data_IF_495167338043
#
_entry.id   IF_495167338043
#
_cell.length_a   1.000
_cell.length_b   1.000
_cell.length_c   1.000
_cell.angle_alpha   90.00
_cell.angle_beta   90.00
_cell.angle_gamma   90.00
#
_symmetry.space_group_name_H-M   'P 1'
#
loop_
_entity.id
_entity.type
_entity.pdbx_description
1 polymer ?
#
# COMPACT_ATOMS: atom_id res chain seq x y z
N UNK A 1 -7.74 -16.13 -0.65
CA UNK A 1 -6.34 -15.85 -1.30
C UNK A 1 -5.53 -15.49 -0.15
N UNK A 2 -4.35 -16.01 -0.55
CA UNK A 2 -3.44 -16.13 0.38
C UNK A 2 -2.39 -14.82 0.63
N UNK A 3 -2.50 -13.99 1.74
CA UNK A 3 -1.94 -12.59 1.84
C UNK A 3 -0.34 -12.84 2.85
N UNK A 4 0.49 -12.14 2.27
CA UNK A 4 2.29 -12.23 2.31
C UNK A 4 2.03 -11.38 3.87
N UNK A 5 1.05 -10.53 4.20
CA UNK A 5 1.10 -10.36 5.82
C UNK A 5 0.88 -11.14 6.85
N UNK A 6 0.50 -12.04 6.42
CA UNK A 6 0.07 -13.59 7.19
C UNK A 6 1.28 -14.38 7.92
N UNK A 7 2.06 -13.79 7.33
CA UNK A 7 4.01 -14.14 8.12
C UNK A 7 3.82 -13.04 8.97
N UNK A 8 3.49 -11.62 8.86
CA UNK A 8 3.81 -11.15 9.71
C UNK A 8 3.28 -10.92 11.20
N UNK A 9 1.99 -11.52 10.90
CA UNK A 9 1.19 -11.94 11.74
C UNK A 9 1.41 -12.99 12.55
N UNK A 10 2.47 -14.06 11.69
CA UNK A 10 2.93 -15.29 12.70
C UNK A 10 3.51 -14.64 13.64
N UNK A 11 4.51 -13.83 12.93
CA UNK A 11 5.71 -13.64 13.64
C UNK A 11 5.22 -12.75 14.96
N UNK A 12 4.30 -11.86 15.05
CA UNK A 12 4.15 -10.98 15.79
C UNK A 12 2.87 -11.81 16.80
N UNK A 13 1.88 -13.30 16.56
CA UNK A 13 2.05 -14.15 17.33
C UNK A 13 2.89 -14.69 18.34
N UNK A 14 4.04 -15.00 18.09
CA UNK A 14 5.36 -15.73 18.66
C UNK A 14 6.10 -15.08 19.26
N UNK A 15 5.38 -13.16 19.27
CA UNK A 15 6.42 -12.31 19.81
C UNK A 15 6.41 -13.04 21.47
N UNK A 16 7.14 -12.80 22.26
CA UNK A 16 7.54 -12.44 23.89
C UNK A 16 7.44 -11.08 23.79
N UNK A 17 6.17 -10.51 24.80
CA UNK A 17 5.80 -9.61 25.43
C UNK A 17 5.38 -8.89 24.08
N UNK A 18 4.47 -9.31 22.79
CA UNK A 18 4.07 -8.64 21.87
C UNK A 18 2.90 -7.34 22.64
N UNK A 19 2.79 -6.60 22.04
CA UNK A 19 1.70 -5.36 22.53
C UNK A 19 0.19 -5.92 21.13
N UNK A 20 -0.99 -5.08 21.88
CA UNK A 20 -1.83 -4.95 21.15
C UNK A 20 -1.37 -4.54 19.37
N UNK A 21 -2.00 -5.13 18.30
CA UNK A 21 -2.16 -5.35 17.04
C UNK A 21 -2.89 -4.39 16.31
N UNK A 22 -2.42 -3.22 15.65
CA UNK A 22 -3.30 -2.61 15.05
C UNK A 22 -3.14 -2.54 13.09
N UNK A 23 -4.31 -3.30 12.80
CA UNK A 23 -3.61 -2.87 11.13
C UNK A 23 -4.46 -2.23 10.43
N UNK A 24 -3.53 -1.24 9.62
CA UNK A 24 -4.16 -0.37 8.97
C UNK A 24 -4.05 -0.28 7.29
N UNK A 25 -5.04 0.52 6.82
CA UNK A 25 -5.12 0.43 5.34
C UNK A 25 -6.08 1.15 4.97
N UNK A 26 -6.75 0.94 3.78
CA UNK A 26 -7.79 1.67 3.01
C UNK A 26 -8.99 0.84 3.20
N UNK A 27 -10.00 1.15 2.85
CA UNK A 27 -11.26 0.74 2.94
C UNK A 27 -11.29 -0.52 1.82
N UNK A 28 -11.66 -1.56 1.69
CA UNK A 28 -11.98 -2.68 0.79
C UNK A 28 -10.77 -3.11 0.54
N UNK A 29 -9.43 -3.05 1.34
CA UNK A 29 -8.22 -4.27 0.82
C UNK A 29 -8.25 -5.32 1.73
N UNK A 30 -9.23 -5.58 2.47
CA UNK A 30 -9.30 -7.04 2.94
C UNK A 30 -9.00 -7.00 4.17
N UNK A 31 -8.84 -5.95 5.49
CA UNK A 31 -8.47 -5.89 6.80
C UNK A 31 -9.27 -7.11 7.68
N UNK A 32 -10.77 -7.10 7.59
CA UNK A 32 -11.56 -7.93 8.12
C UNK A 32 -11.16 -9.75 7.69
N UNK A 33 -11.31 -9.71 6.52
CA UNK A 33 -11.03 -10.72 6.02
C UNK A 33 -9.82 -11.32 6.61
N UNK A 34 -8.47 -10.55 6.15
CA UNK A 34 -7.42 -11.20 6.94
C UNK A 34 -7.28 -11.55 8.40
N UNK A 35 -8.12 -10.30 9.11
CA UNK A 35 -8.31 -11.09 10.71
C UNK A 35 -8.74 -12.14 11.09
N UNK A 36 -10.27 -12.05 10.36
CA UNK A 36 -10.79 -13.86 10.64
C UNK A 36 -9.96 -14.86 10.12
N UNK A 37 -9.67 -14.96 9.26
CA UNK A 37 -8.78 -15.53 8.27
C UNK A 37 -7.46 -16.56 9.50
N UNK A 38 -6.80 -14.96 9.61
CA UNK A 38 -5.97 -15.44 10.62
C UNK A 38 -6.42 -16.24 12.11
N UNK A 39 -7.26 -15.68 12.84
CA UNK A 39 -7.87 -16.52 13.98
C UNK A 39 -8.36 -17.32 13.95
N UNK A 40 -9.18 -17.97 12.65
CA UNK A 40 -9.90 -19.19 12.50
C UNK A 40 -8.52 -19.92 12.00
N UNK A 41 -7.50 -19.64 11.58
CA UNK A 41 -6.36 -20.64 11.23
C UNK A 41 -5.42 -20.95 12.37
N UNK A 42 -5.29 -19.88 13.09
CA UNK A 42 -4.10 -20.05 14.33
C UNK A 42 -4.68 -19.99 15.61
N UNK A 43 -5.86 -20.04 15.59
CA UNK A 43 -6.36 -20.09 17.07
C UNK A 43 -7.35 -20.93 17.77
N UNK A 44 -7.82 -21.49 18.64
CA UNK A 44 -8.34 -22.92 18.95
C UNK A 44 -9.91 -21.82 19.27
N UNK A 45 -9.60 -20.54 19.72
CA UNK A 45 -11.13 -19.43 19.38
C UNK A 45 -11.01 -18.05 18.68
N UNK A 46 -12.13 -17.60 18.29
CA UNK A 46 -12.00 -16.29 17.94
C UNK A 46 -13.32 -15.55 18.33
N UNK A 47 -13.11 -14.45 18.81
CA UNK A 47 -13.98 -13.05 19.66
C UNK A 47 -14.08 -11.92 18.24
N UNK A 48 -14.83 -11.97 17.35
CA UNK A 48 -14.47 -10.93 16.42
C UNK A 48 -16.25 -9.57 17.12
N UNK A 49 -15.52 -7.98 16.81
CA UNK A 49 -16.31 -7.12 17.30
C UNK A 49 -16.27 -6.01 16.24
N UNK A 50 -17.42 -5.99 16.11
CA UNK A 50 -17.08 -4.97 15.22
C UNK A 50 -17.97 -3.58 16.19
N UNK A 51 -17.52 -2.42 15.63
CA UNK A 51 -17.90 -1.22 16.90
C UNK A 51 -18.87 -0.16 16.28
N UNK A 52 -19.16 -0.42 14.84
CA UNK A 52 -19.75 0.34 13.86
C UNK A 52 -21.62 -0.15 14.71
N UNK A 53 -21.70 -1.31 14.64
CA UNK A 53 -22.73 -2.57 14.29
C UNK A 53 -22.80 -3.15 15.76
N UNK A 54 -21.94 -3.12 16.91
CA UNK A 54 -22.36 -3.95 18.24
C UNK A 54 -22.12 -3.11 19.07
N UNK A 55 -23.85 -2.51 19.19
CA UNK A 55 -24.23 -1.15 20.33
C UNK A 55 -23.59 -1.69 21.96
N UNK A 56 -23.46 -2.78 22.09
CA UNK A 56 -23.19 -3.39 23.73
C UNK A 56 -22.58 -3.73 24.08
N UNK A 57 -21.18 -4.36 23.07
CA UNK A 57 -19.75 -3.91 23.43
C UNK A 57 -18.97 -2.37 23.07
N UNK A 58 -19.87 -1.53 22.36
CA UNK A 58 -19.63 -0.09 22.32
C UNK A 58 -20.01 0.53 23.83
N UNK A 59 -21.19 0.33 24.59
CA UNK A 59 -21.71 0.31 25.65
C UNK A 59 -20.68 -0.41 26.70
N UNK A 60 -20.14 -1.02 27.38
CA UNK A 60 -19.15 -1.75 28.32
C UNK A 60 -17.73 -1.27 27.98
N UNK A 61 -17.02 -0.70 26.77
CA UNK A 61 -16.16 0.25 27.06
C UNK A 61 -16.48 1.68 27.82
N UNK A 62 -17.67 2.22 27.33
CA UNK A 62 -18.03 3.62 27.54
C UNK A 62 -18.18 3.37 28.67
N UNK A 63 -18.34 2.95 29.22
CA UNK A 63 -18.94 2.58 31.32
C UNK A 63 -17.70 2.54 32.13
N UNK A 64 -16.94 2.58 31.38
CA UNK A 64 -15.22 2.71 32.45
C UNK A 64 -14.49 1.44 31.46
N UNK A 65 -12.51 2.02 31.74
CA UNK A 65 -11.73 0.80 31.47
C UNK A 65 -11.51 -0.08 32.61
N UNK A 66 -12.25 -0.76 33.22
CA UNK A 66 -12.11 -2.06 33.73
C UNK A 66 -12.31 -3.12 32.96
N UNK A 67 -11.26 -3.77 32.48
CA UNK A 67 -10.67 -4.79 31.39
C UNK A 67 -11.23 -6.00 31.90
N UNK A 68 -11.83 -6.46 33.57
CA UNK A 68 -12.02 -7.94 34.02
C UNK A 68 -13.50 -7.63 33.72
N UNK A 69 -14.19 -6.62 33.87
CA UNK A 69 -15.41 -6.50 33.27
C UNK A 69 -15.69 -6.18 32.59
N UNK A 70 -14.87 -5.41 31.23
CA UNK A 70 -15.11 -5.82 29.88
C UNK A 70 -15.14 -6.98 29.30
N UNK A 71 -14.49 -7.93 29.87
CA UNK A 71 -13.89 -8.95 29.46
C UNK A 71 -15.43 -10.14 29.99
N UNK A 72 -15.54 -9.72 31.11
CA UNK A 72 -17.14 -10.67 31.45
C UNK A 72 -18.29 -10.11 30.63
N UNK A 73 -18.25 -8.44 30.70
CA UNK A 73 -19.07 -8.33 29.87
C UNK A 73 -19.43 -8.92 28.30
N UNK A 74 -18.40 -9.26 28.05
CA UNK A 74 -18.13 -9.64 26.41
C UNK A 74 -18.19 -11.32 25.98
N UNK A 75 -18.19 -11.94 27.58
CA UNK A 75 -18.77 -13.44 27.50
C UNK A 75 -20.00 -13.19 28.12
N UNK A 76 -20.71 -12.78 28.87
CA UNK A 76 -21.83 -12.80 28.88
C UNK A 76 -22.78 -12.60 27.55
N UNK A 77 -22.07 -11.65 26.81
CA UNK A 77 -23.04 -11.16 25.71
C UNK A 77 -22.45 -12.37 24.62
N UNK A 78 -21.66 -13.47 24.38
CA UNK A 78 -21.42 -14.27 23.61
C UNK A 78 -21.58 -15.62 24.12
N UNK A 79 -22.29 -15.98 25.76
CA UNK A 79 -22.64 -16.89 26.11
C UNK A 79 -21.90 -17.93 26.05
N UNK A 80 -20.33 -17.57 26.48
CA UNK A 80 -18.83 -18.43 26.22
C UNK A 80 -17.70 -17.86 26.99
N UNK A 81 -16.70 -18.20 27.75
CA UNK A 81 -15.92 -17.65 28.12
C UNK A 81 -14.87 -17.48 27.03
N UNK A 82 -13.99 -16.22 27.20
CA UNK A 82 -12.42 -15.87 27.11
C UNK A 82 -11.47 -16.32 27.38
N UNK A 83 -10.73 -17.42 27.01
CA UNK A 83 -9.53 -17.93 27.30
C UNK A 83 -8.27 -16.90 26.76
N UNK A 84 -7.37 -15.87 27.64
CA UNK A 84 -6.62 -15.03 26.87
C UNK A 84 -5.30 -16.01 25.69
N UNK A 85 -5.29 -16.90 26.24
CA UNK A 85 -3.87 -17.77 25.75
C UNK A 85 -4.27 -18.73 24.64
N UNK A 86 -5.29 -18.70 24.38
CA UNK A 86 -5.85 -19.63 22.93
C UNK A 86 -7.04 -18.92 22.12
N UNK A 87 -7.47 -17.66 22.29
CA UNK A 87 -8.52 -16.65 21.94
C UNK A 87 -8.06 -15.66 21.03
N UNK A 88 -8.27 -15.24 19.91
CA UNK A 88 -7.93 -14.01 19.48
C UNK A 88 -9.23 -13.00 19.70
N UNK A 89 -8.86 -11.93 20.39
CA UNK A 89 -9.87 -11.06 20.02
C UNK A 89 -9.73 -10.20 18.94
N UNK A 90 -10.55 -9.44 17.97
CA UNK A 90 -11.20 -8.61 16.71
C UNK A 90 -11.58 -7.83 16.96
N UNK A 91 -11.05 -6.59 16.82
CA UNK A 91 -11.75 -5.31 17.31
C UNK A 91 -12.00 -4.48 16.06
N UNK A 92 -12.93 -4.71 15.27
CA UNK A 92 -12.57 -4.00 13.98
C UNK A 92 -13.95 -2.76 13.85
N UNK A 93 -13.04 -1.49 12.94
CA UNK A 93 -13.72 -0.48 12.98
C UNK A 93 -13.63 0.53 14.44
N UNK A 94 -12.69 -0.06 14.44
CA UNK A 94 -12.04 0.21 16.85
C UNK A 94 -12.39 2.17 16.94
N UNK A 95 -12.20 2.60 15.95
CA UNK A 95 -12.51 4.27 15.75
C UNK A 95 -14.10 4.52 15.88
N UNK A 96 -14.67 4.19 15.79
CA UNK A 96 -16.22 3.91 16.19
C UNK A 96 -16.60 4.19 17.69
N UNK A 97 -15.50 3.54 18.20
CA UNK A 97 -15.47 3.21 20.04
C UNK A 97 -13.99 3.95 20.42
N UNK A 98 -13.71 5.10 21.15
CA UNK A 98 -12.82 5.84 21.30
C UNK A 98 -12.36 5.22 22.29
N UNK A 99 -13.02 4.71 23.59
CA UNK A 99 -12.56 4.06 24.79
C UNK A 99 -11.85 2.68 24.28
N UNK A 100 -12.77 1.80 23.73
CA UNK A 100 -11.73 0.54 22.97
C UNK A 100 -10.50 0.67 22.37
N UNK A 101 -10.33 1.57 21.85
CA UNK A 101 -8.89 2.27 20.84
C UNK A 101 -7.71 2.41 22.25
N UNK A 102 -8.63 3.61 23.38
CA UNK A 102 -7.58 3.65 24.81
C UNK A 102 -7.21 2.37 25.40
N UNK A 103 -8.37 1.45 25.37
CA UNK A 103 -8.37 0.31 26.25
C UNK A 103 -6.90 -0.42 25.92
N UNK A 104 -6.74 -0.53 24.72
CA UNK A 104 -6.13 -1.66 23.85
C UNK A 104 -4.43 -0.96 25.02
N UNK A 105 -3.99 0.13 25.47
CA UNK A 105 -2.83 0.35 26.39
C UNK A 105 -3.19 -0.33 27.56
N UNK A 106 -4.11 -0.30 28.53
CA UNK A 106 -4.21 -0.85 29.71
C UNK A 106 -4.51 -2.81 29.43
N UNK A 107 -4.72 -3.06 28.03
CA UNK A 107 -4.23 -4.68 27.61
C UNK A 107 -3.27 -4.73 27.61
N UNK A 108 -2.32 -3.83 26.97
CA UNK A 108 -0.83 -3.88 27.15
C UNK A 108 -0.12 -4.55 28.73
N UNK A 109 -0.52 -3.25 29.17
CA UNK A 109 -0.20 -3.06 30.76
C UNK A 109 -0.56 -4.19 31.90
N UNK A 110 -1.52 -4.88 31.87
CA UNK A 110 -2.45 -5.76 32.58
C UNK A 110 -3.01 -7.06 32.24
N UNK A 111 -3.39 -6.50 30.99
CA UNK A 111 -3.96 -8.68 30.34
C UNK A 111 -3.20 -8.60 29.20
N UNK A 112 -1.32 -8.97 29.46
CA UNK A 112 -0.69 -9.15 28.81
C UNK A 112 -0.85 -10.58 27.87
N UNK A 113 -1.27 -11.75 28.52
CA UNK A 113 -1.59 -12.82 27.73
C UNK A 113 -3.09 -12.60 26.33
N UNK A 114 -3.93 -11.82 26.19
CA UNK A 114 -4.62 -11.71 25.39
C UNK A 114 -3.90 -11.11 23.77
N UNK A 115 -4.26 -12.32 23.00
CA UNK A 115 -3.65 -11.85 21.83
C UNK A 115 -5.42 -10.82 21.28
N UNK A 116 -5.10 -9.69 20.69
CA UNK A 116 -5.32 -8.29 20.64
C UNK A 116 -4.90 -7.68 19.25
N UNK A 117 -6.27 -8.25 17.91
CA UNK A 117 -5.97 -7.22 16.55
C UNK A 117 -7.19 -6.52 16.64
N UNK A 118 -6.64 -5.01 16.42
CA UNK A 118 -7.54 -3.79 15.87
C UNK A 118 -7.49 -3.36 14.52
N UNK A 119 -8.87 -3.46 14.00
CA UNK A 119 -8.56 -2.24 12.18
C UNK A 119 -9.41 -1.27 12.76
N UNK A 120 -9.41 -0.51 11.86
CA UNK A 120 -10.33 0.50 11.35
C UNK A 120 -9.45 1.19 9.77
N UNK A 121 -10.64 1.75 9.11
CA UNK A 121 -10.56 2.08 7.84
C UNK A 121 -9.83 3.64 7.94
N UNK A 122 -10.22 4.71 8.94
CA UNK A 122 -10.49 6.04 9.25
C UNK A 122 -9.36 6.57 10.26
N UNK A 123 -8.47 4.98 10.54
CA UNK A 123 -7.33 5.41 11.36
C UNK A 123 -6.71 6.41 11.69
N UNK A 124 -5.92 6.98 10.65
CA UNK A 124 -5.14 7.89 10.33
C UNK A 124 -6.14 9.43 10.89
N UNK A 125 -7.01 9.36 10.49
CA UNK A 125 -8.34 9.99 10.79
C UNK A 125 -8.46 10.34 12.27
N UNK A 126 -8.72 9.11 13.10
CA UNK A 126 -9.44 9.29 14.32
C UNK A 126 -8.08 9.74 14.67
N UNK A 127 -6.75 9.24 14.76
CA UNK A 127 -5.93 9.57 15.58
C UNK A 127 -6.17 11.27 16.27
N UNK A 128 -6.11 11.95 14.96
CA UNK A 128 -6.23 13.37 15.31
C UNK A 128 -7.28 13.91 15.81
N UNK A 129 -8.23 13.50 16.01
CA UNK A 129 -9.28 13.70 17.15
C UNK A 129 -9.46 13.26 18.47
N UNK A 130 -8.78 14.40 19.31
CA UNK A 130 -8.90 13.98 20.90
C UNK A 130 -8.37 13.09 21.67
N UNK A 131 -8.83 11.54 20.69
CA UNK A 131 -8.46 10.38 21.53
C UNK A 131 -6.75 10.41 22.38
N UNK A 132 -6.92 9.32 23.35
CA UNK A 132 -5.53 9.25 24.17
C UNK A 132 -4.79 8.42 23.16
N UNK A 133 -4.07 8.60 22.59
CA UNK A 133 -3.30 7.79 21.52
C UNK A 133 -2.57 6.58 22.80
N UNK A 134 -3.02 5.59 22.88
CA UNK A 134 -1.75 4.41 22.92
C UNK A 134 -0.25 4.34 22.97
N UNK A 135 0.10 5.47 22.77
CA UNK A 135 1.72 6.10 22.48
C UNK A 135 2.47 4.22 23.11
N UNK A 136 3.38 3.86 21.98
CA UNK A 136 4.68 2.80 22.28
C UNK A 136 3.68 1.83 22.83
N UNK A 137 2.27 1.18 22.83
CA UNK A 137 1.61 0.60 23.80
C UNK A 137 0.80 -0.25 22.69
N UNK A 138 1.10 0.02 21.07
CA UNK A 138 0.70 -0.50 20.05
C UNK A 138 1.74 -1.34 19.42
N UNK A 139 1.59 -2.20 18.31
CA UNK A 139 2.22 -2.37 16.82
C UNK A 139 1.49 -2.17 15.41
N UNK A 140 1.73 -1.71 14.96
CA UNK A 140 1.19 -1.55 13.47
C UNK A 140 2.00 -2.11 12.30
N UNK A 141 0.50 -2.89 11.74
CA UNK A 141 1.09 -3.18 10.24
C UNK A 141 0.51 -2.60 9.04
N UNK A 142 0.66 -2.21 8.21
CA UNK A 142 -0.02 -1.58 7.18
C UNK A 142 -0.65 -2.36 6.00
N UNK A 143 -1.85 -2.86 5.89
CA UNK A 143 -2.42 -3.83 4.60
C UNK A 143 -2.33 -3.18 3.54
N UNK A 144 -1.67 -3.25 2.07
CA UNK A 144 -2.13 -2.62 0.77
C UNK A 144 -2.95 -3.32 0.05
N UNK A 145 -3.37 -3.00 -0.82
CA UNK A 145 -3.97 -4.07 -2.17
C UNK A 145 -2.78 -5.01 -2.24
N UNK A 146 -3.69 -6.32 -2.59
CA UNK A 146 -2.77 -7.39 -3.36
C UNK A 146 -1.64 -6.76 -4.36
N UNK A 147 0.01 -7.25 -3.72
CA UNK A 147 0.48 -7.30 -4.73
C UNK A 147 0.36 -9.01 -5.83
N UNK A 148 1.49 -8.11 -6.84
CA UNK A 148 1.35 -8.81 -8.47
C UNK A 148 1.77 -9.99 -7.51
N UNK A 149 2.24 -10.37 -6.91
CA UNK A 149 2.69 -11.89 -6.29
C UNK A 149 1.66 -12.61 -5.89
N UNK A 150 0.69 -11.91 -5.05
CA UNK A 150 -0.34 -12.56 -4.23
C UNK A 150 -1.79 -12.41 -5.64
N UNK A 151 -1.71 -11.52 -6.67
CA UNK A 151 -2.24 -11.71 -7.48
C UNK A 151 -2.36 -13.35 -8.40
N UNK A 152 -1.14 -13.38 -8.47
CA UNK A 152 -0.19 -14.49 -9.46
C UNK A 152 -1.08 -15.63 -8.87
N UNK A 153 -0.59 -16.14 -7.08
CA UNK A 153 -1.33 -16.83 -6.10
C UNK A 153 -3.01 -16.75 -6.51
N UNK A 154 -3.53 -15.74 -6.36
CA UNK A 154 -5.01 -15.34 -6.20
C UNK A 154 -5.09 -16.17 -7.60
N UNK A 155 -4.93 -15.84 -9.03
CA UNK A 155 -5.22 -16.60 -10.35
C UNK A 155 -5.05 -17.74 -10.63
N UNK A 156 -4.74 -18.78 -9.36
CA UNK A 156 -4.01 -20.08 -9.67
C UNK A 156 -2.28 -20.59 -10.22
N UNK A 157 -1.80 -19.24 -10.16
CA UNK A 157 -0.29 -19.40 -10.74
C UNK A 157 0.64 -19.33 -9.77
N UNK A 158 0.70 -20.12 -8.97
CA UNK A 158 1.81 -20.38 -7.73
C UNK A 158 2.70 -20.87 -7.67
N UNK A 159 3.22 -21.54 -8.62
CA UNK A 159 4.07 -21.71 -9.26
C UNK A 159 5.30 -20.87 -9.83
N UNK A 160 4.41 -19.95 -10.92
CA UNK A 160 4.88 -18.46 -11.13
C UNK A 160 5.25 -17.48 -10.01
N UNK A 161 4.36 -17.38 -9.00
CA UNK A 161 4.59 -16.66 -7.69
C UNK A 161 5.95 -16.98 -7.47
N UNK A 162 6.14 -18.20 -7.15
CA UNK A 162 7.27 -18.74 -6.52
C UNK A 162 8.02 -18.75 -7.00
N UNK A 163 8.63 -18.64 -8.65
CA UNK A 163 9.49 -18.80 -9.68
C UNK A 163 10.10 -16.99 -9.44
N UNK A 164 9.06 -16.08 -9.66
CA UNK A 164 9.39 -14.68 -9.78
C UNK A 164 10.15 -14.44 -8.16
N UNK A 165 9.41 -15.03 -6.75
CA UNK A 165 10.44 -15.05 -5.99
C UNK A 165 11.66 -15.67 -5.53
N UNK A 166 12.09 -16.41 -6.34
CA UNK A 166 13.10 -16.75 -5.98
C UNK A 166 14.35 -16.34 -6.83
N UNK A 167 14.34 -15.30 -7.64
CA UNK A 167 14.81 -14.65 -8.68
C UNK A 167 16.11 -15.47 -9.71
N UNK A 168 15.80 -16.54 -9.95
CA UNK A 168 16.78 -17.78 -10.76
C UNK A 168 16.21 -17.04 -12.01
N UNK A 169 17.24 -16.22 -12.63
CA UNK A 169 17.21 -15.36 -13.85
C UNK A 169 16.87 -16.50 -15.21
N UNK A 170 17.51 -17.28 -15.27
CA UNK A 170 17.79 -18.59 -16.41
C UNK A 170 16.27 -18.73 -16.23
N UNK A 171 16.29 -19.78 -15.04
CA UNK A 171 14.48 -19.71 -15.19
C UNK A 171 13.18 -19.59 -15.62
N UNK A 172 13.54 -18.03 -15.15
CA UNK A 172 12.28 -16.97 -15.29
C UNK A 172 12.31 -16.67 -17.27
N UNK A 173 13.47 -16.59 -17.76
CA UNK A 173 13.76 -16.10 -18.76
C UNK A 173 12.69 -16.80 -19.80
N UNK A 174 12.06 -18.10 -19.88
CA UNK A 174 11.55 -18.61 -20.89
C UNK A 174 10.24 -18.21 -20.16
N UNK A 175 9.87 -18.13 -19.39
CA UNK A 175 8.57 -17.58 -18.87
C UNK A 175 8.20 -15.91 -19.26
N UNK A 176 9.02 -15.75 -19.43
CA UNK A 176 8.91 -13.46 -19.66
C UNK A 176 7.61 -13.68 -20.13
N UNK A 177 7.18 -13.93 -21.46
CA UNK A 177 5.67 -13.48 -22.10
C UNK A 177 4.82 -14.00 -21.73
N UNK A 178 4.55 -15.05 -20.48
CA UNK A 178 3.10 -15.08 -19.72
C UNK A 178 3.67 -14.06 -18.35
N UNK A 179 4.29 -14.30 -17.90
CA UNK A 179 4.44 -13.24 -16.58
C UNK A 179 4.31 -11.74 -17.43
N UNK A 180 4.50 -11.09 -18.23
CA UNK A 180 4.72 -9.99 -18.94
C UNK A 180 2.66 -9.74 -19.11
N UNK A 181 1.99 -11.00 -19.54
CA UNK A 181 0.24 -11.23 -19.30
C UNK A 181 0.29 -10.71 -18.50
N UNK A 182 0.55 -11.24 -17.80
CA UNK A 182 0.19 -11.43 -16.17
C UNK A 182 0.10 -10.09 -15.55
N UNK A 183 1.38 -9.48 -15.72
CA UNK A 183 1.29 -8.13 -15.49
C UNK A 183 0.30 -7.24 -16.12
N UNK A 184 0.52 -7.21 -17.46
CA UNK A 184 -0.59 -6.30 -18.26
C UNK A 184 -1.96 -6.31 -17.44
N UNK A 185 -2.42 -7.97 -17.32
CA UNK A 185 -3.64 -8.16 -16.90
C UNK A 185 -3.86 -7.41 -15.33
N UNK A 186 -2.72 -7.47 -14.38
CA UNK A 186 -2.70 -6.47 -13.25
C UNK A 186 -2.91 -5.19 -13.46
N UNK A 187 -2.74 -4.74 -14.21
CA UNK A 187 -2.47 -3.24 -14.92
C UNK A 187 -4.01 -2.85 -14.95
N UNK A 188 -4.79 -3.94 -15.53
CA UNK A 188 -6.19 -3.21 -15.72
C UNK A 188 -6.93 -3.89 -14.36
N UNK A 189 -6.94 -5.38 -13.38
CA UNK A 189 -7.39 -5.30 -12.76
C UNK A 189 -6.92 -4.87 -11.15
N UNK A 190 -5.52 -4.63 -11.19
CA UNK A 190 -4.65 -3.78 -9.90
C UNK A 190 -5.05 -5.15 -8.77
N UNK A 191 -4.78 -4.97 -7.18
CA UNK A 191 -4.65 -5.58 -5.94
C UNK A 191 -6.00 -5.29 -5.02
N UNK A 192 -7.20 -4.65 -5.76
CA UNK A 192 -8.41 -4.60 -4.93
C UNK A 192 -9.08 -6.35 -4.98
N UNK A 193 -9.46 -6.86 -3.37
CA UNK A 193 -9.38 -7.76 -3.47
C UNK A 193 -10.53 -8.47 -4.18
N UNK A 194 -11.53 -7.75 -3.86
CA UNK A 194 -13.35 -8.24 -4.83
C UNK A 194 -12.74 -8.27 -6.09
N UNK A 195 -12.22 -7.30 -6.93
CA UNK A 195 -11.61 -7.26 -8.28
C UNK A 195 -10.70 -8.63 -8.76
N UNK A 196 -9.70 -8.68 -8.02
CA UNK A 196 -9.07 -9.76 -8.04
C UNK A 196 -9.64 -11.24 -8.04
N UNK A 197 -10.37 -11.05 -6.84
CA UNK A 197 -11.73 -12.42 -6.18
C UNK A 197 -12.57 -12.68 -8.19
N UNK A 198 -13.37 -10.93 -8.39
CA UNK A 198 -14.01 -11.43 -9.51
C UNK A 198 -13.74 -12.27 -10.45
N UNK A 199 -12.32 -11.39 -10.95
CA UNK A 199 -11.03 -12.46 -11.98
C UNK A 199 -10.89 -13.80 -11.92
N UNK A 200 -10.01 -13.80 -10.95
CA UNK A 200 -10.07 -15.41 -10.94
C UNK A 200 -11.06 -16.39 -10.92
N UNK A 201 -12.39 -16.14 -10.45
CA UNK A 201 -13.30 -16.78 -10.55
C UNK A 201 -14.35 -16.66 -12.29
N UNK A 202 -14.56 -15.87 -12.59
CA UNK A 202 -15.13 -15.43 -14.17
C UNK A 202 -14.00 -15.04 -15.41
N UNK A 203 -12.68 -14.74 -15.20
CA UNK A 203 -11.83 -13.93 -15.94
C UNK A 203 -12.67 -13.34 -17.08
N UNK A 204 -13.66 -12.51 -16.49
CA UNK A 204 -14.25 -11.00 -17.46
C UNK A 204 -13.92 -9.70 -16.86
N UNK A 205 -13.24 -8.83 -17.90
CA UNK A 205 -12.83 -7.46 -17.68
C UNK A 205 -13.92 -6.49 -17.06
N UNK A 206 -15.24 -6.76 -17.78
CA UNK A 206 -16.29 -6.01 -17.77
C UNK A 206 -16.35 -6.15 -16.00
N UNK A 207 -16.96 -7.13 -15.53
CA UNK A 207 -17.40 -7.34 -14.36
C UNK A 207 -16.82 -6.76 -13.26
N UNK A 208 -15.09 -7.05 -13.51
CA UNK A 208 -13.93 -6.02 -12.86
C UNK A 208 -14.56 -5.00 -12.79
N UNK A 209 -14.40 -4.48 -14.21
CA UNK A 209 -14.52 -2.57 -13.82
C UNK A 209 -15.94 -2.57 -13.48
N UNK A 210 -17.00 -2.98 -13.52
CA UNK A 210 -18.08 -2.75 -12.52
C UNK A 210 -17.95 -2.73 -10.70
N UNK A 211 -16.73 -3.68 -10.64
CA UNK A 211 -16.24 -3.44 -9.56
C UNK A 211 -15.73 -2.11 -9.14
N UNK A 212 -14.68 -2.06 -9.69
CA UNK A 212 -13.81 -0.63 -9.62
C UNK A 212 -14.31 0.08 -9.56
N UNK A 213 -15.52 0.70 -10.47
CA UNK A 213 -16.28 1.63 -10.27
C UNK A 213 -17.35 1.79 -8.86
N UNK A 214 -17.92 0.55 -8.46
CA UNK A 214 -18.53 0.66 -7.18
C UNK A 214 -17.58 0.71 -5.76
N UNK A 215 -16.00 0.32 -5.80
CA UNK A 215 -14.81 0.72 -5.28
C UNK A 215 -15.17 2.50 -4.94
N UNK A 216 -14.80 3.07 -6.33
CA UNK A 216 -14.58 4.42 -6.35
C UNK A 216 -15.91 5.24 -5.92
N UNK A 217 -16.75 4.72 -6.05
CA UNK A 217 -18.38 5.24 -5.64
C UNK A 217 -18.66 5.73 -4.09
N UNK A 218 -17.94 4.44 -3.55
CA UNK A 218 -17.65 4.14 -2.12
C UNK A 218 -17.04 5.12 -1.42
N UNK A 219 -15.61 5.18 -2.43
CA UNK A 219 -14.57 6.46 -1.14
C UNK A 219 -14.79 7.59 -1.76
N UNK A 220 -15.42 8.26 -2.87
CA UNK A 220 -16.34 9.29 -3.10
C UNK A 220 -17.48 9.70 -1.89
N UNK A 221 -18.15 8.44 -1.28
CA UNK A 221 -19.41 8.64 -0.48
C UNK A 221 -18.45 8.75 1.32
N UNK A 222 -17.86 7.79 1.01
CA UNK A 222 -16.51 8.16 2.43
C UNK A 222 -16.41 9.60 2.79
N UNK A 223 -15.94 10.45 1.08
CA UNK A 223 -15.40 11.87 1.71
C UNK A 223 -16.39 12.27 2.48
N UNK A 224 -17.98 12.22 1.79
CA UNK A 224 -18.49 13.03 2.36
C UNK A 224 -19.46 12.57 3.80
N UNK A 225 -19.09 11.29 4.36
CA UNK A 225 -19.85 10.66 5.24
C UNK A 225 -18.70 11.33 6.63
N UNK A 226 -16.73 11.16 6.80
CA UNK A 226 -16.06 11.03 7.40
C UNK A 226 -15.63 11.95 7.39
N UNK A 227 -15.23 13.08 6.49
CA UNK A 227 -14.35 14.33 6.11
C UNK A 227 -15.10 15.49 6.69
N UNK A 228 -14.83 16.42 7.53
CA UNK A 228 -14.92 17.57 7.50
C UNK A 228 -15.92 18.31 6.55
N UNK A 229 -16.88 18.99 6.88
CA UNK A 229 -17.56 19.01 5.70
C UNK A 229 -17.13 20.45 4.46
N UNK A 230 -16.13 21.25 5.28
CA UNK A 230 -15.52 22.09 4.84
C UNK A 230 -14.52 21.58 3.97
N UNK A 231 -14.65 20.60 4.05
CA UNK A 231 -12.84 19.65 3.31
C UNK A 231 -12.71 19.01 2.13
N UNK A 232 -14.26 18.25 2.30
CA UNK A 232 -14.81 17.51 0.96
C UNK A 232 -14.57 18.05 -0.15
N UNK A 233 -14.98 19.41 -0.47
CA UNK A 233 -14.74 19.87 -1.81
C UNK A 233 -13.45 19.72 -2.54
N UNK A 234 -12.86 19.95 -1.57
CA UNK A 234 -11.21 19.81 -1.59
C UNK A 234 -10.56 18.84 -2.05
N UNK A 235 -10.94 17.94 -1.08
CA UNK A 235 -10.49 15.97 -0.99
C UNK A 235 -11.16 15.38 -2.29
N UNK A 236 -12.30 16.29 -3.24
CA UNK A 236 -12.49 15.64 -4.42
C UNK A 236 -12.36 16.54 -5.50
N UNK A 237 -10.96 17.71 -5.11
CA UNK A 237 -10.58 18.25 -6.37
C UNK A 237 -9.15 17.82 -6.45
N UNK A 238 -8.60 17.47 -5.30
CA UNK A 238 -7.04 16.62 -5.67
C UNK A 238 -7.15 15.05 -6.41
N UNK A 239 -8.44 14.66 -5.58
CA UNK A 239 -8.62 13.42 -5.87
C UNK A 239 -8.86 13.14 -7.40
N UNK A 240 -9.61 13.21 -7.55
CA UNK A 240 -10.17 14.06 -9.37
C UNK A 240 -9.05 14.35 -10.57
N UNK A 241 -8.19 14.97 -9.91
CA UNK A 241 -6.72 15.86 -10.86
C UNK A 241 -5.84 14.46 -10.72
N UNK A 242 -5.56 13.50 -9.89
CA UNK A 242 -4.31 12.57 -9.78
C UNK A 242 -4.27 12.11 -11.35
N UNK A 243 -5.35 11.52 -12.17
CA UNK A 243 -5.19 11.19 -13.19
C UNK A 243 -4.32 12.11 -14.36
N UNK A 244 -4.78 13.15 -14.27
CA UNK A 244 -4.43 14.27 -15.51
C UNK A 244 -3.32 15.03 -14.67
N UNK A 245 -2.92 14.98 -13.01
CA UNK A 245 -1.33 14.98 -12.65
C UNK A 245 -0.23 14.16 -13.29
N UNK A 246 -0.41 12.64 -13.23
CA UNK A 246 0.33 11.77 -13.27
C UNK A 246 0.46 12.01 -15.21
N UNK A 247 -0.29 12.14 -15.84
CA UNK A 247 -0.15 12.01 -17.23
C UNK A 247 0.91 12.79 -18.39
N UNK A 248 1.24 14.03 -16.75
CA UNK A 248 2.09 15.13 -17.52
C UNK A 248 3.53 14.05 -17.65
N UNK A 249 4.58 14.92 -18.21
CA UNK A 249 6.33 14.25 -18.34
C UNK A 249 6.42 14.80 -16.80
N UNK A 250 6.29 15.71 -16.38
CA UNK A 250 6.85 16.48 -15.49
C UNK A 250 5.35 15.89 -14.17
N UNK A 251 5.94 14.99 -13.44
CA UNK A 251 4.53 14.50 -12.63
C UNK A 251 4.18 14.95 -11.20
N UNK A 252 5.66 15.87 -11.00
CA UNK A 252 5.01 16.96 -9.61
C UNK A 252 3.70 17.24 -9.72
N UNK A 253 3.23 17.29 -8.33
CA UNK A 253 1.83 17.64 -8.16
C UNK A 253 1.94 19.52 -8.35
N UNK A 254 0.65 19.86 -8.92
CA UNK A 254 0.29 21.60 -8.88
C UNK A 254 -0.78 21.76 -8.35
N UNK A 255 -0.58 22.26 -7.39
CA UNK A 255 -1.74 23.14 -6.91
C UNK A 255 -3.14 23.95 -8.04
N UNK A 256 -2.24 24.83 -8.46
CA UNK A 256 -2.71 25.68 -9.46
C UNK A 256 -3.66 25.08 -10.58
N UNK A 257 -3.49 24.09 -10.80
CA UNK A 257 -4.33 22.70 -11.67
C UNK A 257 -5.89 22.92 -11.05
N UNK A 258 -5.62 22.46 -9.52
CA UNK A 258 -7.09 22.20 -9.01
C UNK A 258 -7.86 23.51 -9.45
N UNK A 259 -7.64 24.86 -9.05
CA UNK A 259 -8.34 25.89 -9.71
C UNK A 259 -7.39 26.99 -9.92
N UNK A 260 -7.64 28.12 -10.54
CA UNK A 260 -7.25 29.59 -10.38
C UNK A 260 -6.77 29.98 -9.18
N UNK A 261 -5.22 30.51 -8.77
CA UNK A 261 -5.11 30.96 -7.67
C UNK A 261 -5.02 29.97 -6.65
N UNK A 262 -5.29 28.81 -6.66
CA UNK A 262 -4.82 27.48 -5.38
C UNK A 262 -3.33 27.41 -4.69
N UNK A 263 -3.20 27.41 -3.58
CA UNK A 263 -2.21 27.55 -2.65
C UNK A 263 -2.23 26.14 -2.33
N UNK A 264 -0.77 25.91 -1.48
CA UNK A 264 -0.50 24.48 -1.16
C UNK A 264 -1.33 24.68 0.45
N UNK A 265 -1.80 25.71 0.84
CA UNK A 265 -1.72 25.84 2.40
C UNK A 265 -3.68 25.40 2.70
N UNK A 266 -4.28 25.73 1.13
CA UNK A 266 -5.46 25.79 1.25
C UNK A 266 -5.94 24.30 0.97
N UNK A 267 -5.04 23.47 0.76
CA UNK A 267 -5.30 22.03 0.30
C UNK A 267 -4.96 20.95 1.18
N UNK A 268 -4.15 21.93 2.55
CA UNK A 268 -3.02 20.53 2.94
C UNK A 268 -3.84 19.60 3.92
N UNK A 269 -5.06 19.65 4.59
CA UNK A 269 -5.35 19.07 5.46
C UNK A 269 -6.26 18.10 4.31
N UNK A 270 -6.53 18.43 2.79
CA UNK A 270 -7.29 17.43 2.50
C UNK A 270 -6.27 16.64 1.39
N UNK A 271 -5.08 16.61 1.73
CA UNK A 271 -4.01 15.93 1.52
C UNK A 271 -4.06 15.11 2.06
N UNK A 272 -3.39 15.59 3.46
CA UNK A 272 -3.19 14.61 4.72
C UNK A 272 -4.35 13.89 4.74
N UNK A 273 -6.12 14.25 4.57
CA UNK A 273 -7.05 13.50 5.05
C UNK A 273 -7.03 12.04 4.06
N UNK A 274 -6.55 12.30 2.68
CA UNK A 274 -6.58 11.25 1.80
C UNK A 274 -5.60 10.27 1.70
N UNK A 275 -4.27 11.12 2.66
CA UNK A 275 -2.87 10.11 2.79
C UNK A 275 -3.54 9.25 3.87
N UNK A 276 -4.18 9.74 5.34
CA UNK A 276 -4.41 8.98 6.20
C UNK A 276 -5.24 8.40 5.76
N UNK A 277 -6.11 8.13 5.32
CA UNK A 277 -7.68 7.03 5.09
C UNK A 277 -6.02 6.05 4.09
N UNK A 278 -4.92 6.60 3.81
CA UNK A 278 -4.41 5.19 2.82
C UNK A 278 -4.98 5.09 1.25
N UNK A 279 -5.36 6.38 0.58
CA UNK A 279 -5.66 6.53 -0.57
C UNK A 279 -4.68 6.94 -1.57
N UNK A 280 -3.79 7.76 -0.77
CA UNK A 280 -2.87 8.43 -2.09
C UNK A 280 -1.56 8.06 -0.89
N UNK A 281 -0.54 8.07 -1.55
CA UNK A 281 0.75 8.35 -1.71
C UNK A 281 1.09 9.39 -1.70
N UNK A 282 2.07 10.16 -1.20
CA UNK A 282 2.85 11.48 -1.08
C UNK A 282 4.48 10.77 -1.57
N UNK A 283 4.81 11.37 -2.44
CA UNK A 283 6.73 11.18 -2.65
C UNK A 283 6.78 12.44 -2.81
N UNK A 284 7.84 12.39 -2.31
CA UNK A 284 8.61 14.11 -2.01
C UNK A 284 9.58 14.12 -2.57
N UNK A 285 10.38 15.09 -3.55
CA UNK A 285 11.72 14.86 -3.86
C UNK A 285 12.72 14.97 -2.95
N UNK A 286 13.80 14.45 -3.50
CA UNK A 286 15.25 14.61 -2.41
C UNK A 286 16.05 15.67 -3.41
N UNK A 287 16.78 16.40 -2.60
CA UNK A 287 17.62 17.81 -3.43
C UNK A 287 19.19 16.61 -3.70
N UNK A 288 19.29 15.85 -2.62
CA UNK A 288 20.45 14.59 -3.29
C UNK A 288 20.07 13.46 -3.21
N UNK A 289 20.99 12.65 -3.99
CA UNK A 289 20.84 11.10 -3.66
C UNK A 289 22.24 10.58 -3.22
N UNK A 290 21.85 11.06 -2.00
CA UNK A 290 22.90 10.46 -0.65
C UNK A 290 22.38 10.03 0.64
N UNK A 291 23.03 9.67 1.52
CA UNK A 291 22.38 9.05 2.92
C UNK A 291 22.74 9.93 3.85
N UNK A 292 21.55 9.85 4.90
CA UNK A 292 20.36 9.45 4.48
C UNK A 292 19.22 10.00 3.65
N UNK A 293 18.85 9.73 2.75
CA UNK A 293 17.80 9.96 1.91
C UNK A 293 16.46 11.21 2.79
N UNK A 294 15.95 10.88 3.82
CA UNK A 294 15.07 11.62 4.50
C UNK A 294 15.70 13.25 4.94
N UNK A 295 16.64 13.07 5.05
CA UNK A 295 17.79 14.71 5.31
C UNK A 295 17.67 15.77 4.11
N UNK A 296 17.72 15.00 3.16
CA UNK A 296 17.70 15.74 1.81
C UNK A 296 16.11 16.04 1.27
N UNK A 297 15.45 15.72 1.95
CA UNK A 297 13.97 15.64 1.66
C UNK A 297 13.21 16.82 1.34
N UNK A 298 13.07 17.63 0.14
CA UNK A 298 12.46 18.72 -0.20
C UNK A 298 10.71 18.76 -0.27
N UNK A 299 10.32 19.23 1.07
CA UNK A 299 8.53 19.10 1.18
C UNK A 299 8.24 20.39 0.12
N UNK A 300 8.83 21.33 -0.48
CA UNK A 300 8.17 21.74 -1.73
C UNK A 300 7.57 21.12 -2.92
N UNK A 301 8.43 19.79 -3.16
CA UNK A 301 8.11 19.30 -4.28
C UNK A 301 8.04 17.74 -3.81
N UNK A 302 6.34 17.17 -4.84
CA UNK A 302 6.11 15.61 -4.59
C UNK A 302 5.15 15.56 -5.83
N UNK A 303 4.90 13.99 -5.97
CA UNK A 303 4.16 13.57 -6.54
C UNK A 303 3.30 13.28 -5.40
N UNK A 304 1.96 12.81 -6.76
CA UNK A 304 0.61 12.06 -5.86
C UNK A 304 0.72 10.50 -6.87
N UNK A 305 0.49 9.60 -5.91
CA UNK A 305 -0.09 8.47 -6.79
C UNK A 305 -1.40 7.85 -6.17
N UNK A 306 -2.01 6.98 -7.15
CA UNK A 306 -3.15 6.61 -6.22
C UNK A 306 -2.82 5.16 -4.68
N UNK A 307 -3.68 4.55 -3.98
CA UNK A 307 -3.68 3.35 -3.05
C UNK A 307 -3.29 2.15 -4.70
N UNK A 308 -3.90 2.25 -6.00
CA UNK A 308 -4.08 1.14 -6.85
C UNK A 308 -4.00 1.14 -8.56
N UNK A 309 -3.40 0.80 -9.01
CA UNK A 309 -3.40 0.70 -10.35
C UNK A 309 -4.51 0.49 -11.36
N UNK A 310 -5.20 -0.59 -10.87
CA UNK A 310 -6.40 -0.57 -11.19
C UNK A 310 -7.62 0.47 -11.01
N UNK A 311 -7.62 1.17 -9.81
CA UNK A 311 -7.96 1.91 -9.66
C UNK A 311 -7.81 3.05 -10.29
N UNK A 312 -6.51 3.65 -10.69
CA UNK A 312 -6.37 4.35 -11.91
C UNK A 312 -6.55 3.99 -12.59
N UNK A 313 -6.69 3.33 -13.53
CA UNK A 313 -7.44 2.97 -14.92
C UNK A 313 -8.82 2.57 -14.97
N UNK A 314 -9.43 2.60 -13.69
CA UNK A 314 -10.78 3.03 -13.95
C UNK A 314 -11.36 4.66 -13.66
N UNK A 315 -10.49 5.08 -12.92
CA UNK A 315 -10.80 6.79 -12.92
C UNK A 315 -10.93 7.45 -14.43
N UNK A 316 -10.20 7.02 -14.97
CA UNK A 316 -9.96 7.04 -16.62
C UNK A 316 -10.29 6.28 -17.79
N UNK A 317 -11.62 5.27 -16.85
CA UNK A 317 -12.33 4.97 -18.30
C UNK A 317 -11.18 3.92 -18.91
N UNK A 318 -10.59 3.72 -18.67
CA UNK A 318 -9.15 2.76 -19.79
C UNK A 318 -9.54 1.67 -19.95
N UNK A 319 -9.66 1.06 -21.38
CA UNK A 319 -10.59 -0.31 -21.88
C UNK A 319 -9.44 -1.53 -21.61
N UNK A 320 -9.86 -2.76 -21.56
CA UNK A 320 -9.04 -3.82 -21.04
C UNK A 320 -7.95 -3.99 -22.50
N UNK A 321 -8.57 -3.70 -23.84
CA UNK A 321 -7.85 -4.30 -24.67
C UNK A 321 -6.83 -2.81 -24.96
N UNK A 322 -6.74 -1.80 -24.72
CA UNK A 322 -5.98 -1.10 -24.61
C UNK A 322 -4.60 -1.06 -23.58
N UNK A 323 -4.88 -2.11 -22.58
CA UNK A 323 -3.81 -2.05 -21.91
C UNK A 323 -2.81 -3.21 -22.25
N UNK A 324 -4.03 -4.42 -22.71
CA UNK A 324 -3.45 -5.90 -23.24
C UNK A 324 -2.90 -5.77 -24.51
N UNK A 325 -3.40 -5.25 -25.68
CA UNK A 325 -2.81 -5.09 -27.01
C UNK A 325 -1.87 -4.47 -27.39
N UNK A 326 -1.74 -3.40 -26.22
CA UNK A 326 -0.62 -2.21 -26.36
C UNK A 326 -0.89 -1.28 -27.23
N UNK A 327 -2.42 -0.55 -27.52
CA UNK A 327 -2.70 0.61 -28.20
C UNK A 327 -1.43 1.66 -28.27
N UNK A 328 -1.10 2.55 -29.59
CA UNK A 328 -0.17 2.80 -29.73
C UNK A 328 -0.49 4.35 -29.14
N UNK A 329 -1.83 4.49 -29.30
CA UNK A 329 -2.56 5.70 -28.75
C UNK A 329 -2.24 6.17 -27.13
N UNK A 330 -1.95 5.04 -26.25
CA UNK A 330 -2.18 4.44 -24.86
C UNK A 330 -0.64 4.79 -24.57
N UNK A 331 0.59 5.76 -25.28
CA UNK A 331 2.09 5.86 -25.21
C UNK A 331 2.33 6.15 -23.67
N UNK A 332 1.52 7.36 -23.55
CA UNK A 332 1.70 8.25 -22.42
C UNK A 332 1.43 7.89 -21.61
N UNK A 333 -0.09 7.17 -21.06
CA UNK A 333 -0.62 7.22 -19.79
C UNK A 333 -0.17 5.79 -19.52
N UNK A 334 0.32 4.98 -20.40
CA UNK A 334 1.25 3.40 -20.16
C UNK A 334 2.51 3.79 -18.77
N UNK A 335 3.33 4.94 -19.31
CA UNK A 335 4.39 5.20 -18.29
C UNK A 335 3.52 5.33 -17.00
N UNK A 336 2.64 5.95 -16.80
CA UNK A 336 2.14 6.41 -15.51
C UNK A 336 1.29 5.37 -14.49
N UNK A 337 0.87 4.56 -15.74
CA UNK A 337 0.05 3.32 -14.74
C UNK A 337 1.47 2.35 -14.45
N UNK A 338 2.90 2.62 -15.21
CA UNK A 338 3.46 1.36 -14.98
C UNK A 338 4.56 2.31 -13.43
N UNK A 339 4.77 3.00 -13.68
CA UNK A 339 5.45 4.10 -11.85
C UNK A 339 4.26 4.26 -10.95
N UNK A 340 2.90 4.10 -10.98
CA UNK A 340 1.77 3.31 -10.46
C UNK A 340 1.80 1.97 -9.99
N UNK A 341 2.08 0.87 -10.53
CA UNK A 341 2.72 -0.27 -10.21
C UNK A 341 3.93 -0.32 -9.64
N UNK A 342 4.76 0.26 -10.28
CA UNK A 342 6.80 -0.28 -9.49
C UNK A 342 6.46 0.44 -7.80
N UNK A 343 5.46 1.92 -8.03
CA UNK A 343 5.42 2.30 -6.48
C UNK A 343 4.51 1.70 -5.37
N UNK A 344 3.20 1.20 -5.79
CA UNK A 344 2.58 0.31 -5.09
C UNK A 344 3.51 -1.13 -4.28
N UNK A 345 4.28 -1.75 -5.66
CA UNK A 345 4.89 -3.40 -5.52
C UNK A 345 5.97 -2.73 -4.23
N UNK A 346 6.87 -1.49 -4.69
CA UNK A 346 7.65 -1.09 -3.65
C UNK A 346 7.17 -0.90 -2.28
N UNK A 347 6.22 -0.23 -1.98
CA UNK A 347 5.72 0.16 -0.63
C UNK A 347 5.43 -0.96 -0.31
N UNK A 348 4.75 -1.80 -0.94
CA UNK A 348 4.16 -3.10 -0.02
C UNK A 348 5.51 -3.95 0.39
N UNK A 349 5.76 -3.85 -0.65
CA UNK A 349 7.55 -4.37 0.15
C UNK A 349 8.07 -3.82 1.19
N UNK A 350 7.70 -2.62 1.73
CA UNK A 350 8.25 -1.92 3.00
C UNK A 350 8.94 -0.96 3.01
N UNK A 351 9.35 -0.71 1.26
CA UNK A 351 10.34 0.56 1.18
C UNK A 351 9.58 1.99 1.36
N UNK A 352 10.35 3.11 1.96
CA UNK A 352 10.45 4.38 2.42
C UNK A 352 10.69 5.09 0.55
N UNK A 353 9.92 5.58 -0.39
CA UNK A 353 10.33 6.13 -1.69
C UNK A 353 10.14 7.85 -1.80
N UNK A 354 11.37 7.84 -2.41
CA UNK A 354 11.48 9.33 -3.00
C UNK A 354 11.90 9.25 -4.43
N UNK A 355 11.67 10.47 -5.10
CA UNK A 355 11.78 10.67 -6.10
C UNK A 355 13.17 12.26 -6.69
N UNK A 356 14.06 11.80 -7.43
CA UNK A 356 14.77 12.94 -7.79
C UNK A 356 14.41 13.89 -9.13
N UNK A 357 14.82 15.34 -9.12
CA UNK A 357 15.10 15.91 -10.25
C UNK A 357 16.31 16.82 -10.09
N UNK A 358 17.45 17.28 -10.94
CA UNK A 358 18.16 18.16 -11.07
C UNK A 358 17.31 19.53 -10.65
N UNK A 359 17.97 20.56 -9.82
CA UNK A 359 18.02 21.73 -9.83
C UNK A 359 18.02 22.77 -11.28
N UNK A 360 18.63 22.04 -12.00
CA UNK A 360 19.31 22.40 -13.42
C UNK A 360 19.37 21.80 -14.39
N UNK A 361 18.34 21.82 -15.35
CA UNK A 361 18.39 21.08 -16.16
C UNK A 361 16.98 19.50 -16.10
N UNK A 362 17.28 18.91 -17.14
CA UNK A 362 15.65 18.11 -17.45
C UNK A 362 15.67 16.81 -16.54
N UNK A 363 17.01 16.23 -16.22
CA UNK A 363 16.97 15.05 -15.51
C UNK A 363 16.21 14.83 -14.43
N UNK A 364 15.82 13.59 -14.75
CA UNK A 364 14.60 13.75 -13.47
C UNK A 364 14.73 11.80 -13.08
N UNK A 365 14.78 11.41 -12.04
CA UNK A 365 14.36 9.85 -11.54
C UNK A 365 13.31 9.83 -11.17
N UNK A 366 12.30 8.29 -11.26
CA UNK A 366 11.08 8.18 -11.43
C UNK A 366 11.02 7.83 -9.67
N UNK A 367 11.66 7.21 -8.91
CA UNK A 367 11.91 6.54 -7.39
C UNK A 367 13.27 6.61 -7.30
N UNK A 368 13.61 7.35 -6.05
CA UNK A 368 15.03 6.78 -5.19
C UNK A 368 14.45 6.12 -3.68
N UNK A 369 15.12 5.12 -3.48
CA UNK A 369 14.79 4.58 -2.12
C UNK A 369 16.53 4.41 -1.61
N UNK A 370 16.32 4.26 -0.45
CA UNK A 370 17.70 3.52 0.32
C UNK A 370 17.26 2.43 1.18
N UNK A 371 18.12 1.33 1.24
CA UNK A 371 18.25 -0.20 1.91
C UNK A 371 19.68 -0.67 2.29
N UNK A 372 19.97 -0.76 3.86
CA UNK A 372 21.23 -0.97 4.60
C UNK A 372 22.30 -0.36 3.94
N UNK A 373 22.14 0.80 4.26
CA UNK A 373 23.20 1.85 3.38
C UNK A 373 23.55 1.96 2.02
N UNK A 374 22.65 1.38 1.30
CA UNK A 374 23.26 1.87 -0.57
C UNK A 374 21.95 3.03 -0.94
N UNK A 375 22.23 3.59 -1.58
CA UNK A 375 21.17 4.63 -2.28
C UNK A 375 21.20 3.79 -3.49
N UNK A 376 19.31 3.58 -3.86
CA UNK A 376 19.11 3.05 -5.44
C UNK A 376 18.29 3.78 -6.01
N UNK A 377 19.07 4.79 -7.53
CA UNK A 377 18.49 5.29 -8.28
C UNK A 377 17.65 4.21 -8.85
N UNK A 378 16.23 4.32 -8.94
CA UNK A 378 15.25 3.52 -9.79
C UNK A 378 14.86 4.33 -10.90
N UNK A 379 14.58 4.06 -12.31
CA UNK A 379 14.36 4.33 -13.70
C UNK A 379 13.50 3.48 -13.95
N UNK A 380 12.25 4.24 -13.92
CA UNK A 380 11.09 3.37 -15.05
C UNK A 380 10.77 3.51 -16.26
N UNK A 381 10.32 2.18 -17.28
CA UNK A 381 10.32 2.01 -18.26
C UNK A 381 9.20 1.01 -18.65
N UNK A 382 8.34 1.43 -19.28
CA UNK A 382 7.26 0.63 -19.61
C UNK A 382 7.04 -0.08 -20.95
N UNK A 383 8.20 -0.37 -20.87
CA UNK A 383 8.39 -1.07 -22.53
C UNK A 383 9.83 -1.73 -22.68
N UNK A 384 10.15 -1.50 -23.40
CA UNK A 384 11.58 -2.48 -23.58
C UNK A 384 12.57 -1.27 -24.09
N UNK A 385 12.45 0.20 -24.15
CA UNK A 385 13.25 0.89 -24.36
C UNK A 385 14.46 1.31 -23.36
N UNK A 386 15.61 0.79 -23.82
CA UNK A 386 16.55 0.67 -23.12
C UNK A 386 17.57 2.42 -22.67
N UNK A 387 16.67 3.57 -23.04
CA UNK A 387 17.59 4.78 -23.05
C UNK A 387 16.95 5.10 -21.47
N UNK A 388 18.14 5.04 -20.46
CA UNK A 388 18.39 5.82 -19.03
C UNK A 388 19.26 6.74 -19.16
N UNK A 389 18.74 8.15 -19.47
CA UNK A 389 19.77 9.02 -19.40
C UNK A 389 20.03 9.39 -18.40
N UNK A 390 18.96 10.22 -17.14
CA UNK A 390 18.48 10.35 -16.28
C UNK A 390 19.14 9.54 -15.14
N UNK A 391 19.09 8.34 -15.71
CA UNK A 391 19.73 7.40 -14.92
C UNK A 391 21.48 7.07 -14.69
N UNK A 392 21.55 7.20 -15.60
CA UNK A 392 23.17 7.45 -16.47
C UNK A 392 23.91 9.12 -15.71
N UNK A 393 23.05 9.63 -15.82
CA UNK A 393 23.73 11.58 -14.88
C UNK A 393 23.78 11.00 -13.49
N UNK A 394 23.10 10.23 -12.92
CA UNK A 394 22.85 10.22 -11.19
C UNK A 394 24.04 9.48 -10.99
N UNK A 395 24.15 7.83 -11.92
CA UNK A 395 25.46 6.99 -11.70
C UNK A 395 26.67 7.90 -11.75
N UNK A 396 26.96 8.96 -12.90
CA UNK A 396 27.92 9.55 -13.09
C UNK A 396 28.22 10.75 -11.74
N UNK A 397 27.62 11.39 -11.19
CA UNK A 397 27.99 12.03 -9.92
C UNK A 397 27.68 11.91 -8.91
N UNK A 398 27.10 10.52 -8.64
CA UNK A 398 27.06 9.95 -7.50
C UNK A 398 27.43 8.09 -7.24
N UNK A 399 28.50 7.81 -7.66
CA UNK A 399 29.34 6.64 -8.05
C UNK A 399 28.78 5.39 -6.67
N UNK A 400 28.76 5.69 -5.64
CA UNK A 400 28.15 4.89 -4.66
C UNK A 400 26.77 5.01 -4.54
N UNK A 401 26.28 4.94 -5.55
CA UNK A 401 24.93 4.50 -5.64
C UNK A 401 24.55 3.28 -6.59
N UNK A 402 23.77 2.44 -6.62
CA UNK A 402 23.43 1.48 -7.27
C UNK A 402 22.23 1.40 -8.23
N UNK A 403 23.00 2.27 -9.14
CA UNK A 403 21.44 2.17 -10.10
C UNK A 403 21.16 1.46 -11.01
N UNK A 404 19.41 1.23 -10.88
CA UNK A 404 18.78 0.10 -11.75
C UNK A 404 17.53 0.96 -12.42
N UNK A 405 17.53 0.41 -13.65
CA UNK A 405 16.22 0.21 -14.23
C UNK A 405 15.13 -1.00 -14.57
N UNK A 406 14.15 -0.59 -13.98
CA UNK A 406 12.69 -1.75 -14.30
C UNK A 406 12.30 -1.60 -15.49
N UNK A 407 12.23 -2.38 -16.14
CA UNK A 407 11.47 -2.48 -17.84
C UNK A 407 10.91 -4.00 -17.70
N UNK A 408 10.04 -4.06 -19.05
CA UNK A 408 9.46 -5.40 -19.57
C UNK A 408 10.72 -6.17 -20.17
N UNK A 409 11.84 -5.72 -20.06
CA UNK A 409 13.10 -6.74 -20.23
C UNK A 409 13.18 -7.47 -19.56
N UNK A 410 14.03 -8.94 -20.22
CA UNK A 410 14.61 -9.66 -18.97
C UNK A 410 15.73 -9.07 -18.10
N UNK A 411 16.37 -10.09 -17.01
CA UNK A 411 17.07 -9.17 -15.99
C UNK A 411 18.50 -9.19 -16.75
N UNK A 412 19.39 -8.00 -16.75
CA UNK A 412 20.54 -7.87 -17.03
C UNK A 412 21.50 -7.02 -16.49
N UNK A 413 22.66 -7.01 -15.86
CA UNK A 413 23.54 -6.40 -15.60
C UNK A 413 24.30 -5.86 -16.22
N UNK A 414 24.78 -4.92 -16.55
CA UNK A 414 25.59 -3.86 -17.16
C UNK A 414 26.48 -3.48 -16.48
N UNK A 415 27.65 -2.74 -17.07
CA UNK A 415 28.96 -2.60 -16.03
C UNK A 415 28.61 -0.81 -15.65
N UNK A 416 27.78 -0.53 -15.83
CA UNK A 416 27.17 0.77 -14.71
C UNK A 416 25.93 0.84 -14.10
N UNK A 417 24.34 -0.06 -14.45
CA UNK A 417 23.51 -0.65 -14.14
C UNK A 417 23.08 -1.77 -13.90
N UNK A 418 22.15 -1.94 -13.38
CA UNK A 418 21.17 -3.17 -13.85
C UNK A 418 19.76 -3.16 -14.32
N UNK A 419 19.53 -3.36 -15.32
CA UNK A 419 18.03 -4.05 -15.61
C UNK A 419 17.13 -5.07 -14.84
N UNK A 420 16.60 -4.16 -14.22
CA UNK A 420 15.35 -5.61 -13.19
C UNK A 420 13.83 -5.58 -13.65
N UNK A 421 13.61 -6.87 -13.97
CA UNK A 421 12.29 -7.04 -14.45
C UNK A 421 11.34 -6.17 -13.72
N UNK A 422 10.28 -5.68 -14.40
CA UNK A 422 8.87 -5.23 -13.90
C UNK A 422 7.88 -6.32 -12.78
N UNK A 423 7.62 -7.42 -13.18
CA UNK A 423 7.37 -8.47 -12.74
C UNK A 423 7.73 -8.89 -11.14
N UNK A 424 9.26 -8.24 -11.12
CA UNK A 424 9.98 -9.07 -9.96
C UNK A 424 10.44 -7.67 -9.38
N UNK A 425 9.98 -6.68 -9.20
CA UNK A 425 10.18 -5.29 -8.61
C UNK A 425 9.92 -5.01 -7.23
N UNK A 426 9.01 -6.03 -6.77
CA UNK A 426 8.61 -6.11 -5.20
C UNK A 426 9.91 -6.67 -4.27
N UNK A 427 10.77 -7.80 -5.12
CA UNK A 427 11.98 -8.05 -4.90
C UNK A 427 13.02 -7.38 -5.04
N UNK A 428 13.02 -6.44 -5.57
CA UNK A 428 14.75 -5.64 -5.88
C UNK A 428 15.39 -5.75 -4.38
N UNK A 429 14.68 -5.40 -3.36
CA UNK A 429 15.50 -4.79 -2.09
C UNK A 429 16.51 -6.34 -1.68
N UNK A 430 15.50 -7.38 -1.67
CA UNK A 430 16.37 -9.00 -1.73
C UNK A 430 17.26 -9.26 -2.50
N UNK A 431 17.19 -8.67 -3.98
CA UNK A 431 18.29 -8.93 -5.30
C UNK A 431 19.54 -8.08 -4.71
N UNK A 432 19.50 -7.03 -4.27
CA UNK A 432 20.63 -6.42 -3.67
C UNK A 432 21.21 -7.04 -2.12
N UNK A 433 20.48 -7.40 -1.52
CA UNK A 433 21.05 -7.87 -0.20
C UNK A 433 22.04 -9.21 -0.77
N UNK A 434 21.70 -9.88 -1.83
CA UNK A 434 21.88 -11.15 -2.24
C UNK A 434 23.21 -10.68 -3.06
N UNK A 435 23.70 -9.65 -3.78
CA UNK A 435 24.60 -9.00 -4.80
C UNK A 435 25.60 -8.66 -3.27
N UNK A 436 25.38 -8.55 -1.91
CA UNK A 436 26.28 -7.48 -1.35
C UNK A 436 27.49 -8.56 -0.90
N UNK A 437 28.65 -8.92 -0.63
CA UNK A 437 29.86 -8.96 -0.49
C UNK A 437 29.48 -9.30 1.27
N UNK A 438 29.15 -10.91 1.20
CA UNK A 438 29.19 -11.94 2.44
C UNK A 438 30.29 -10.90 4.02
N UNK A 439 30.34 -9.96 4.48
CA UNK A 439 31.22 -9.60 5.31
C UNK A 439 31.53 -10.65 6.58
#
# INVERSE_FOLDING_TARGET
MERELLHKLLTWKDTVGRKPLIIRGARQVGKTWLMKEFGSTYFSDLVYINFETNRTAKLLFEQGLDLARIIQGLEIQLGKSIDAKNCLLIFDEIQECPDAFTSLKYFQELFTDYYIIAAGSLLGVALHQNTSFPVGKVEFLDLYPLSFSEFLEAIGEKSLASLVSSLDWGLLSPFREKLIYHLRTYYFIGGMPEAVKTYAEKQDFFEVRVIQRRILEAYEQDFSKHAPTEVVPRIRMIWNSIPAQLAKENKKFIFGQLRQGARAKDFELAMEWLRDCGLIHKISRVSKPEMPLKAYEDFSAFKVYLLDVGILGAMVDLDARSILEGNRLFTEFRGSLTEQFVLQELITAGNTLYYWSAERGMAELDFILQDQGTVIPLEVKAEENLKAKSLKVVAENFPDTFPVRTSMSNFRRESWMTNFPLYAVSYLAKYIDLERPKS
#
